data_IF_356870250069
#
_entry.id   IF_356870250069
#
_cell.length_a   1.000
_cell.length_b   1.000
_cell.length_c   1.000
_cell.angle_alpha   90.00
_cell.angle_beta   90.00
_cell.angle_gamma   90.00
#
_symmetry.space_group_name_H-M   'P 1'
#
loop_
_entity.id
_entity.type
_entity.pdbx_description
1 polymer ?
#
# COMPACT_ATOMS: atom_id res chain seq x y z
N UNK A 1 15.15 13.97 -1.57
CA UNK A 1 14.75 14.15 -0.22
C UNK A 1 13.30 14.77 -0.31
N UNK A 2 12.42 14.13 -0.86
CA UNK A 2 10.84 14.27 -1.14
C UNK A 2 10.17 14.39 0.00
N UNK A 3 9.39 15.00 0.77
CA UNK A 3 8.33 15.53 1.78
C UNK A 3 7.56 14.21 1.86
N UNK A 4 6.81 13.53 1.95
CA UNK A 4 5.52 12.79 1.05
C UNK A 4 4.49 13.27 1.60
N UNK A 5 3.38 13.44 0.71
CA UNK A 5 2.05 14.22 1.12
C UNK A 5 1.47 13.47 2.09
N UNK A 6 1.72 13.73 3.25
CA UNK A 6 1.17 12.83 4.67
C UNK A 6 0.71 13.96 5.52
N UNK A 7 -0.45 14.81 4.60
CA UNK A 7 -0.65 15.85 5.97
C UNK A 7 -1.28 15.28 6.91
N UNK A 8 -1.94 14.07 6.54
CA UNK A 8 -3.34 13.33 7.98
C UNK A 8 -2.18 12.44 9.51
N UNK A 9 -2.43 13.32 10.25
CA UNK A 9 -2.62 12.07 11.28
C UNK A 9 -2.31 10.25 11.21
N UNK A 10 -3.85 10.18 10.47
CA UNK A 10 -3.95 8.92 10.21
C UNK A 10 -2.80 7.94 10.02
N UNK A 11 -2.58 8.98 8.97
CA UNK A 11 -1.70 7.96 7.30
C UNK A 11 -0.51 8.37 7.92
N UNK A 12 -0.23 9.12 9.16
CA UNK A 12 1.84 8.87 9.51
C UNK A 12 1.83 7.45 10.39
N UNK A 13 0.77 7.55 11.18
CA UNK A 13 0.78 6.37 12.13
C UNK A 13 1.20 5.05 11.01
N UNK A 14 0.11 4.89 10.28
CA UNK A 14 -0.41 3.76 9.55
C UNK A 14 1.20 3.55 8.59
N UNK A 15 1.65 4.57 7.98
CA UNK A 15 2.78 4.61 6.76
C UNK A 15 4.27 4.00 7.95
N UNK A 16 4.17 4.86 9.00
CA UNK A 16 5.36 3.79 10.36
C UNK A 16 5.22 2.45 10.32
N UNK A 17 4.04 1.97 10.66
CA UNK A 17 3.48 0.36 10.46
C UNK A 17 4.49 -0.06 9.29
N UNK A 18 3.56 0.38 8.18
CA UNK A 18 3.74 -0.40 7.14
C UNK A 18 5.18 -0.33 6.43
N UNK A 19 6.05 0.50 6.31
CA UNK A 19 7.22 1.12 6.00
C UNK A 19 8.24 0.29 7.21
N UNK A 20 7.90 0.02 8.49
CA UNK A 20 8.59 -0.92 8.99
C UNK A 20 8.57 -2.36 8.97
N UNK A 21 7.14 -2.95 8.17
CA UNK A 21 7.10 -4.30 8.27
C UNK A 21 7.77 -4.42 6.69
N UNK A 22 7.60 -3.71 6.14
CA UNK A 22 8.00 -3.93 4.38
C UNK A 22 9.54 -3.89 4.32
N UNK A 23 10.08 -3.46 5.27
CA UNK A 23 11.47 -3.44 5.47
C UNK A 23 12.31 -5.11 6.23
N UNK A 24 10.94 -5.40 7.17
CA UNK A 24 11.08 -6.93 7.56
C UNK A 24 11.38 -6.75 9.35
N UNK A 25 11.03 -5.17 9.97
CA UNK A 25 10.87 -5.07 10.36
C UNK A 25 9.93 -5.63 11.40
N UNK A 26 9.73 -5.02 13.11
CA UNK A 26 8.51 -4.91 14.14
C UNK A 26 8.33 -3.52 14.31
N UNK A 27 6.99 -3.29 14.49
CA UNK A 27 6.69 -1.88 15.15
C UNK A 27 6.41 -2.12 16.49
N UNK A 28 6.91 -1.52 17.68
CA UNK A 28 6.74 -1.74 18.83
C UNK A 28 6.04 -0.04 19.39
N UNK A 29 5.23 -0.57 19.80
CA UNK A 29 4.17 1.33 20.45
C UNK A 29 4.04 1.30 21.61
N UNK A 30 4.90 2.45 22.07
CA UNK A 30 4.66 2.66 23.61
C UNK A 30 3.68 3.60 24.06
N UNK A 31 3.25 3.11 25.01
CA UNK A 31 1.87 4.13 25.18
C UNK A 31 1.69 4.48 27.14
N UNK A 32 2.20 5.46 27.39
CA UNK A 32 2.09 5.81 28.77
C UNK A 32 0.49 6.15 29.43
N UNK A 33 0.43 5.65 30.45
CA UNK A 33 -1.04 5.75 31.04
C UNK A 33 -0.94 7.05 32.06
N UNK A 34 -2.01 7.99 32.18
CA UNK A 34 -2.14 8.94 33.01
C UNK A 34 -2.19 8.51 34.31
N UNK A 35 -1.62 9.58 35.31
CA UNK A 35 -1.87 9.33 36.55
C UNK A 35 -2.81 8.49 37.42
N UNK A 36 -4.48 8.46 36.59
CA UNK A 36 -5.23 7.36 37.28
C UNK A 36 -5.08 6.27 36.58
N UNK A 37 -3.80 5.88 35.60
CA UNK A 37 -3.94 4.18 35.25
C UNK A 37 -4.40 4.56 34.02
N UNK A 38 -4.91 5.44 33.40
CA UNK A 38 -5.74 5.25 32.27
C UNK A 38 -5.41 5.82 30.87
N UNK A 39 -5.41 5.52 29.58
CA UNK A 39 -5.44 5.65 28.69
C UNK A 39 -5.54 7.35 28.36
N UNK A 40 -4.51 8.08 27.47
CA UNK A 40 -5.35 9.57 27.24
C UNK A 40 -5.93 9.55 25.80
N UNK A 41 -6.37 10.34 25.42
CA UNK A 41 -7.25 10.53 24.29
C UNK A 41 -6.08 10.64 23.00
N UNK A 42 -5.38 10.98 23.07
CA UNK A 42 -3.96 11.15 21.73
C UNK A 42 -3.82 9.68 21.52
N UNK A 43 -3.68 8.57 22.67
CA UNK A 43 -3.18 7.00 22.70
C UNK A 43 -3.98 6.48 22.39
N UNK A 44 -5.17 6.71 22.48
CA UNK A 44 -7.05 6.18 22.42
C UNK A 44 -6.79 6.26 20.72
N UNK A 45 -6.99 7.61 20.34
CA UNK A 45 -7.07 7.69 18.83
C UNK A 45 -6.09 7.28 18.10
N UNK A 46 -5.01 6.88 18.70
CA UNK A 46 -3.85 6.69 17.35
C UNK A 46 -3.90 5.04 17.58
N UNK A 47 -4.42 4.22 18.92
CA UNK A 47 -4.48 2.81 18.24
C UNK A 47 -6.57 2.63 17.75
N UNK A 48 -7.23 3.31 17.99
CA UNK A 48 -7.96 3.28 17.06
C UNK A 48 -7.91 3.30 15.65
N UNK A 49 -6.94 4.56 14.94
CA UNK A 49 -6.53 4.42 13.76
C UNK A 49 -6.20 2.85 13.04
N UNK A 50 -4.94 2.36 14.22
CA UNK A 50 -4.45 0.52 13.40
C UNK A 50 -5.75 -0.34 13.76
N UNK A 51 -6.74 0.14 14.36
CA UNK A 51 -7.63 -0.83 14.78
C UNK A 51 -8.92 -1.00 13.45
N UNK A 52 -9.26 0.28 13.25
CA UNK A 52 -9.77 0.52 12.21
C UNK A 52 -9.58 -0.18 10.42
N UNK A 53 -8.39 0.38 10.46
CA UNK A 53 -7.54 0.45 8.92
C UNK A 53 -7.01 -1.46 9.33
N UNK A 54 -7.28 -1.91 10.11
CA UNK A 54 -6.64 -3.38 10.42
C UNK A 54 -7.95 -4.53 10.10
N UNK A 55 -8.79 -4.14 10.29
CA UNK A 55 -10.69 -4.68 10.42
C UNK A 55 -10.18 -5.26 8.87
N UNK A 56 -9.62 -4.43 7.58
CA UNK A 56 -9.63 -5.12 6.31
C UNK A 56 -7.98 -5.12 6.02
N UNK A 57 -6.95 -4.89 6.41
CA UNK A 57 -5.93 -4.84 6.31
C UNK A 57 -4.87 -5.68 6.83
N UNK A 58 -5.23 -6.88 7.59
CA UNK A 58 -4.34 -7.29 8.98
C UNK A 58 -3.86 -7.68 8.18
N UNK A 59 -4.30 -8.74 7.35
CA UNK A 59 -3.14 -10.04 6.36
C UNK A 59 -1.75 -9.82 5.52
N UNK A 60 -2.07 -8.08 5.56
CA UNK A 60 -1.07 -7.33 5.20
C UNK A 60 0.22 -7.03 5.83
N UNK A 61 -0.08 -7.55 6.84
CA UNK A 61 1.02 -7.22 8.31
C UNK A 61 0.84 -8.04 9.05
N UNK A 62 0.25 -9.28 9.39
CA UNK A 62 0.37 -9.95 9.88
C UNK A 62 0.52 -11.08 9.59
N UNK A 63 2.00 -11.71 9.98
CA UNK A 63 2.58 -12.83 8.96
C UNK A 63 3.21 -12.37 7.51
N UNK A 64 3.25 -11.46 7.53
CA UNK A 64 3.74 -10.67 5.91
C UNK A 64 4.91 -10.35 6.30
N UNK A 65 6.17 -10.58 5.60
CA UNK A 65 8.14 -9.97 5.71
C UNK A 65 7.77 -9.10 4.59
N UNK A 66 9.07 -8.55 4.69
CA UNK A 66 9.21 -7.62 3.28
C UNK A 66 9.54 -8.06 1.90
N UNK A 67 8.83 -8.01 0.52
CA UNK A 67 8.78 -8.22 -0.63
C UNK A 67 10.22 -8.47 -1.16
N UNK A 68 10.38 -9.21 -1.61
CA UNK A 68 11.66 -9.25 -2.53
C UNK A 68 11.77 -9.00 -4.11
N UNK A 69 11.48 -7.46 -3.94
CA UNK A 69 11.00 -6.66 -5.37
C UNK A 69 11.66 -5.50 -5.24
N UNK A 70 11.99 -4.89 -6.08
CA UNK A 70 12.48 -3.33 -5.88
C UNK A 70 11.82 -1.87 -4.95
N UNK A 71 12.36 -1.35 -4.51
CA UNK A 71 11.17 -0.53 -3.77
C UNK A 71 10.67 0.52 -4.80
N UNK A 72 9.31 1.03 -4.39
CA UNK A 72 8.48 1.80 -5.44
C UNK A 72 8.64 2.89 -4.82
N UNK A 73 8.70 4.25 -5.71
CA UNK A 73 7.95 5.26 -5.40
C UNK A 73 6.42 5.34 -4.72
N UNK A 74 6.24 6.14 -3.93
CA UNK A 74 4.81 6.13 -3.27
C UNK A 74 4.38 5.18 -3.10
N UNK A 75 4.91 3.59 -2.70
CA UNK A 75 4.06 2.50 -2.35
C UNK A 75 5.29 1.69 -1.45
N UNK A 76 4.61 0.72 -1.03
CA UNK A 76 5.62 -0.34 -0.08
C UNK A 76 5.12 -1.86 -0.36
N UNK A 77 6.01 -2.52 -0.73
CA UNK A 77 5.41 -3.94 -0.49
C UNK A 77 5.44 -4.80 0.60
N UNK A 78 5.12 -5.83 1.04
CA UNK A 78 4.66 -6.69 1.93
C UNK A 78 4.05 -8.18 0.63
N UNK A 79 4.88 -9.49 1.58
CA UNK A 79 4.60 -10.46 1.13
C UNK A 79 4.14 -11.69 2.34
N UNK A 80 3.08 -12.27 1.72
CA UNK A 80 2.78 -13.44 2.56
C UNK A 80 2.34 -15.12 2.07
N UNK A 81 3.84 -15.69 2.02
CA UNK A 81 3.69 -16.97 0.94
C UNK A 81 3.55 -16.58 -0.55
N UNK A 82 2.56 -16.52 -1.09
CA UNK A 82 2.28 -16.41 -2.78
C UNK A 82 1.58 -15.03 -2.95
N UNK A 83 0.98 -14.63 -1.76
CA UNK A 83 0.17 -12.71 -1.79
C UNK A 83 1.17 -11.81 -1.77
N UNK A 84 1.26 -11.25 -2.52
CA UNK A 84 2.15 -9.67 -2.54
C UNK A 84 0.76 -8.47 -2.57
N UNK A 85 1.41 -7.82 -1.44
CA UNK A 85 0.21 -6.66 -0.73
C UNK A 85 1.02 -5.20 -1.31
N UNK A 86 0.03 -4.21 -1.99
CA UNK A 86 0.84 -2.98 -2.51
C UNK A 86 0.12 -1.79 -1.34
N UNK A 87 0.99 -1.26 -0.31
CA UNK A 87 0.37 -0.45 -0.27
C UNK A 87 0.32 1.17 -0.53
N UNK A 88 -0.08 1.53 -0.89
CA UNK A 88 -0.17 2.90 -1.75
C UNK A 88 -0.45 4.00 -0.72
N UNK A 89 0.55 4.37 -0.59
CA UNK A 89 0.70 5.92 0.08
C UNK A 89 0.36 7.19 -0.43
N UNK A 90 0.50 6.95 -1.61
CA UNK A 90 0.27 8.24 -2.54
C UNK A 90 -0.31 7.79 -3.54
N UNK A 91 -2.28 8.44 -3.36
CA UNK A 91 -2.86 7.46 -4.48
C UNK A 91 -2.85 8.33 -6.08
N UNK A 92 -2.71 7.11 -6.63
CA UNK A 92 -2.30 7.85 -8.42
C UNK A 92 -3.84 8.29 -8.97
N UNK A 93 -3.16 8.95 -10.37
CA UNK A 93 -4.80 9.23 -11.32
C UNK A 93 -4.51 7.88 -11.89
N UNK A 94 -5.63 7.38 -11.88
CA UNK A 94 -5.67 5.63 -12.81
C UNK A 94 -4.92 4.93 -13.06
N UNK A 95 -3.80 5.58 -13.26
CA UNK A 95 -2.87 4.03 -13.08
C UNK A 95 -1.61 4.36 -11.99
N UNK A 96 -1.28 2.42 -12.06
CA UNK A 96 -0.11 2.60 -10.95
C UNK A 96 0.62 1.28 -11.62
N UNK A 97 1.90 1.80 -11.96
CA UNK A 97 3.01 1.02 -12.51
C UNK A 97 3.83 0.06 -11.63
N UNK A 98 4.17 -1.13 -11.59
CA UNK A 98 4.55 -1.75 -10.53
C UNK A 98 5.73 -2.26 -11.47
N UNK A 99 7.13 -1.88 -11.55
CA UNK A 99 7.91 -2.61 -12.24
C UNK A 99 8.49 -4.00 -11.99
N UNK A 100 8.96 -4.85 -13.17
CA UNK A 100 8.85 -6.39 -13.05
C UNK A 100 8.22 -7.02 -12.18
N UNK A 101 7.31 -7.26 -12.55
CA UNK A 101 5.97 -7.70 -11.99
C UNK A 101 4.89 -8.45 -12.73
N UNK A 102 5.37 -7.90 -14.40
CA UNK A 102 4.09 -7.88 -15.39
C UNK A 102 3.78 -9.59 -15.87
N UNK A 103 4.76 -10.63 -15.67
CA UNK A 103 4.47 -12.09 -16.32
C UNK A 103 3.97 -12.94 -14.69
N UNK A 104 4.22 -12.48 -13.58
CA UNK A 104 3.68 -13.17 -12.35
C UNK A 104 2.53 -12.91 -11.32
N UNK A 105 1.82 -12.05 -12.09
CA UNK A 105 0.57 -11.89 -11.32
C UNK A 105 -0.42 -12.11 -12.09
N UNK A 106 -1.69 -13.22 -11.68
CA UNK A 106 -3.03 -13.23 -12.21
C UNK A 106 -3.92 -12.71 -11.93
N UNK A 107 -3.99 -12.25 -10.72
CA UNK A 107 -5.25 -11.61 -10.24
C UNK A 107 -4.73 -10.06 -9.08
N UNK A 108 -5.28 -9.04 -9.13
CA UNK A 108 -5.28 -7.87 -8.39
C UNK A 108 -6.52 -7.58 -7.70
N UNK A 109 -6.62 -7.36 -6.49
CA UNK A 109 -8.17 -7.08 -6.09
C UNK A 109 -7.38 -5.93 -4.98
N UNK A 110 -8.64 -4.52 -4.82
CA UNK A 110 -8.34 -3.80 -3.55
C UNK A 110 -8.97 -4.86 -2.18
N UNK A 111 -8.27 -4.61 -1.17
CA UNK A 111 -8.63 -4.98 0.34
C UNK A 111 -9.74 -4.66 0.78
N UNK A 112 -10.08 -3.52 0.47
CA UNK A 112 -11.06 -3.11 1.48
C UNK A 112 -12.43 -3.21 0.64
N UNK A 113 -12.74 -3.43 -0.46
CA UNK A 113 -13.84 -3.85 -0.72
C UNK A 113 -13.90 -4.88 -1.67
N UNK A 114 -12.82 -5.70 -1.61
CA UNK A 114 -12.37 -7.20 -2.72
C UNK A 114 -12.86 -6.77 -3.62
N UNK A 115 -12.97 -5.54 -4.94
CA UNK A 115 -12.93 -5.41 -6.15
C UNK A 115 -12.19 -5.86 -6.91
N UNK A 116 -11.98 -6.37 -8.13
CA UNK A 116 -11.23 -6.64 -8.61
C UNK A 116 -11.12 -5.48 -9.41
N UNK A 117 -8.74 -5.27 -9.98
CA UNK A 117 -8.30 -4.45 -10.61
C UNK A 117 -8.22 -4.72 -11.55
N UNK A 118 -8.03 -4.16 -12.84
CA UNK A 118 -8.08 -4.12 -14.44
C UNK A 118 -6.34 -4.30 -14.36
N UNK A 119 -5.86 -5.44 -14.90
CA UNK A 119 -4.45 -5.31 -15.23
C UNK A 119 -4.50 -5.00 -16.87
N UNK A 120 -3.84 -3.60 -16.48
CA UNK A 120 -3.11 -3.32 -18.32
C UNK A 120 -2.77 -3.93 -19.06
N UNK A 121 -2.52 -4.16 -20.27
CA UNK A 121 -1.78 -4.04 -21.17
C UNK A 121 -0.56 -3.96 -21.71
N UNK A 122 0.77 -3.41 -21.61
CA UNK A 122 1.61 -2.76 -21.68
C UNK A 122 1.28 -1.95 -22.95
N UNK A 123 0.77 -1.22 -24.00
CA UNK A 123 0.63 -0.35 -24.85
C UNK A 123 2.06 0.00 -25.55
N UNK A 124 2.44 -0.19 -26.90
CA UNK A 124 3.43 0.15 -27.60
C UNK A 124 3.32 1.34 -27.26
N UNK A 125 4.19 2.66 -27.51
CA UNK A 125 4.22 4.14 -27.18
C UNK A 125 3.87 4.91 -28.39
N UNK A 126 2.12 5.72 -28.54
CA UNK A 126 1.78 6.61 -29.28
C UNK A 126 2.81 7.06 -30.00
N UNK A 127 2.95 7.58 -31.20
CA UNK A 127 3.94 8.40 -31.30
C UNK A 127 3.28 10.26 -31.24
N UNK A 128 2.13 10.15 -30.74
CA UNK A 128 1.34 11.26 -30.79
C UNK A 128 1.32 10.98 -28.99
N UNK A 129 1.40 10.58 -28.55
CA UNK A 129 1.32 11.05 -26.65
C UNK A 129 2.61 11.47 -26.48
N UNK A 130 2.47 13.17 -26.00
CA UNK A 130 3.62 14.04 -25.54
C UNK A 130 3.87 13.68 -24.42
N UNK A 131 3.31 12.84 -23.39
CA UNK A 131 3.91 12.54 -21.92
C UNK A 131 3.97 11.27 -21.75
N UNK A 132 5.06 10.66 -22.32
CA UNK A 132 5.24 9.20 -22.39
C UNK A 132 5.89 9.02 -20.63
N UNK A 133 5.17 8.51 -19.67
CA UNK A 133 6.52 7.09 -19.17
C UNK A 133 6.48 6.48 -19.50
N UNK A 134 7.79 6.15 -20.00
CA UNK A 134 8.24 4.44 -20.73
C UNK A 134 7.64 3.44 -19.54
N UNK A 135 6.79 2.92 -20.20
CA UNK A 135 6.39 1.66 -19.34
C UNK A 135 7.20 0.55 -19.82
N UNK A 136 7.83 -0.25 -19.31
CA UNK A 136 8.55 -1.23 -20.20
C UNK A 136 7.76 -2.34 -20.04
N UNK A 137 7.54 -3.07 -21.03
CA UNK A 137 6.80 -4.23 -21.12
C UNK A 137 6.72 -5.68 -20.33
N UNK A 138 7.76 -5.52 -19.35
CA UNK A 138 7.62 -6.26 -18.26
C UNK A 138 7.00 -5.32 -17.11
N UNK A 139 6.78 -4.41 -17.11
CA UNK A 139 5.97 -3.66 -16.01
C UNK A 139 4.74 -3.87 -16.06
N UNK A 140 4.09 -4.27 -14.59
CA UNK A 140 2.42 -4.43 -14.81
C UNK A 140 1.71 -2.65 -14.40
N UNK A 141 1.12 -2.67 -14.98
CA UNK A 141 0.56 -1.64 -14.89
C UNK A 141 -1.49 -1.78 -14.30
N UNK A 142 -1.76 -1.23 -13.65
CA UNK A 142 -3.26 -1.58 -12.81
C UNK A 142 -4.18 0.02 -12.96
N UNK A 143 -5.05 -0.36 -13.48
CA UNK A 143 -6.27 0.98 -13.52
C UNK A 143 -7.27 0.80 -12.18
N UNK A 144 -6.60 1.67 -11.56
CA UNK A 144 -7.26 2.42 -10.43
C UNK A 144 -8.34 3.04 -10.66
N UNK A 145 -9.22 2.96 -9.30
CA UNK A 145 -10.62 4.11 -9.73
C UNK A 145 -10.15 5.93 -9.56
N UNK A 146 -10.51 6.59 -10.01
CA UNK A 146 -9.86 8.14 -10.17
C UNK A 146 -10.18 8.63 -8.44
N UNK A 147 -11.40 7.75 -7.68
CA UNK A 147 -11.77 8.42 -6.26
C UNK A 147 -10.67 7.63 -5.58
N UNK A 148 -10.36 8.22 -4.28
CA UNK A 148 -9.42 7.26 -3.38
C UNK A 148 -10.31 6.17 -2.80
N UNK A 149 -10.14 5.06 -2.36
CA UNK A 149 -11.05 4.42 -1.77
C UNK A 149 -10.88 4.96 0.36
N UNK A 150 -12.51 5.19 0.35
CA UNK A 150 -12.07 5.73 1.84
C UNK A 150 -11.67 5.54 2.83
N UNK A 151 -10.53 4.56 2.96
CA UNK A 151 -9.26 4.52 3.75
C UNK A 151 -8.44 4.98 4.02
N UNK A 152 -7.65 5.22 5.05
CA UNK A 152 -6.34 5.89 5.18
C UNK A 152 -5.02 5.60 4.13
N UNK A 153 -4.96 3.89 4.09
CA UNK A 153 -3.84 3.63 3.22
C UNK A 153 -4.35 2.59 2.35
N UNK A 154 -4.79 2.76 1.13
CA UNK A 154 -5.73 1.53 0.32
C UNK A 154 -4.31 0.53 0.32
N UNK A 155 -5.07 -0.73 0.42
CA UNK A 155 -4.35 -1.84 -0.12
C UNK A 155 -4.47 -2.65 -0.95
N UNK A 156 -3.89 -2.62 -2.17
CA UNK A 156 -3.70 -4.06 -3.46
C UNK A 156 -3.15 -5.46 -3.13
N UNK A 157 -3.81 -6.17 -3.21
CA UNK A 157 -3.66 -7.56 -3.07
C UNK A 157 -3.09 -8.45 -4.59
N UNK A 158 -2.12 -8.98 -5.00
CA UNK A 158 -1.99 -9.71 -5.88
C UNK A 158 -1.63 -11.36 -5.59
N UNK A 159 -2.15 -11.98 -6.32
CA UNK A 159 -2.46 -13.36 -6.79
C UNK A 159 -1.03 -13.41 -7.58
N UNK A 160 -0.01 -14.24 -6.86
CA UNK A 160 1.13 -14.91 -7.75
C UNK A 160 0.71 -15.91 -8.69
N UNK A 161 1.28 -16.41 -9.69
CA UNK A 161 1.18 -17.58 -10.62
C UNK A 161 2.35 -18.65 -9.53
#
# INVERSE_FOLDING_TARGET
MGLLPVTSFRANLLGLLIDTVSKGGNLLMHVSPTARGRLDAKSTAALQVYADWMRYHRAAIYGARAADLPPLQDCRLTRKGSAVYVHVLVWPFRHLHLPSLGTKVWRARLMNYGSEIKILQPQPPNPNDTMLVPVDPNDLTFGLPVEKPPVAIPVIVLALI
#
